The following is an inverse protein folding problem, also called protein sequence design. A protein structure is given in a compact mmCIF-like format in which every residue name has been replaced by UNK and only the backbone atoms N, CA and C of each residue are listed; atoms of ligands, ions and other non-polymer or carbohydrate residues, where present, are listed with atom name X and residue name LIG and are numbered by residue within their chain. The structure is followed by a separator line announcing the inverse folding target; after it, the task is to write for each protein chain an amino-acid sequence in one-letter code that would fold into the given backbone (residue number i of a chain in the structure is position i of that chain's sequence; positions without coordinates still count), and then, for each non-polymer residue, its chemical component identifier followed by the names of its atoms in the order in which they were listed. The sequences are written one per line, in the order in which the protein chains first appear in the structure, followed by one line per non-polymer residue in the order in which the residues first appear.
data_IF_012178718760
#
_entry.id   IF_012178718760
#
_cell.length_a   1.000
_cell.length_b   1.000
_cell.length_c   1.000
_cell.angle_alpha   90.00
_cell.angle_beta   90.00
_cell.angle_gamma   90.00
#
_symmetry.space_group_name_H-M   'P 1'
#
loop_
_entity.id
_entity.type
_entity.pdbx_description
1 polymer ?
#
# COMPACT_ATOMS: atom_id res chain seq x y z
N UNK A 1 -4.26 15.51 -6.75
CA UNK A 1 -3.15 16.25 -5.92
C UNK A 1 -1.74 16.10 -6.51
N UNK A 2 -1.15 17.27 -6.58
CA UNK A 2 0.36 16.76 -7.65
C UNK A 2 0.83 16.65 -6.91
N UNK A 3 2.55 15.66 -7.39
CA UNK A 3 3.15 15.01 -6.74
C UNK A 3 4.01 15.73 -5.45
N UNK A 4 4.24 17.23 -6.08
CA UNK A 4 4.58 17.84 -4.26
C UNK A 4 4.15 18.33 -3.67
N UNK A 5 2.88 18.31 -3.93
CA UNK A 5 1.67 18.32 -2.91
C UNK A 5 1.91 17.05 -1.89
N UNK A 6 1.75 15.53 -2.56
CA UNK A 6 2.11 14.23 -2.42
C UNK A 6 2.97 13.83 -1.26
N UNK A 7 4.18 14.89 -1.98
CA UNK A 7 5.80 14.36 -1.13
C UNK A 7 5.67 15.72 0.06
N UNK A 8 4.84 16.56 -0.29
CA UNK A 8 4.99 17.34 0.95
C UNK A 8 3.88 16.56 2.06
N UNK A 9 2.60 16.40 1.62
CA UNK A 9 1.99 15.52 2.82
C UNK A 9 2.25 14.02 3.43
N UNK A 10 3.26 13.60 2.93
CA UNK A 10 3.87 12.56 3.24
C UNK A 10 4.85 12.82 4.03
N UNK A 11 5.79 14.39 3.95
CA UNK A 11 6.99 14.38 4.61
C UNK A 11 6.61 14.95 5.99
N UNK A 12 5.26 14.94 5.91
CA UNK A 12 4.43 16.06 7.48
C UNK A 12 4.14 14.61 8.11
N UNK A 13 3.44 13.85 7.53
CA UNK A 13 3.26 12.96 7.95
C UNK A 13 4.34 12.14 8.67
N UNK A 14 5.17 11.89 7.61
CA UNK A 14 6.40 10.86 8.15
C UNK A 14 7.43 11.97 9.74
N UNK A 15 7.30 12.82 9.46
CA UNK A 15 7.72 14.08 10.35
C UNK A 15 7.00 13.87 11.41
N UNK A 16 6.29 14.03 11.73
CA UNK A 16 4.60 13.97 13.25
C UNK A 16 4.41 12.94 13.41
N UNK A 17 4.68 11.52 12.78
CA UNK A 17 5.15 9.84 13.36
C UNK A 17 6.42 9.80 13.44
N UNK A 18 7.43 10.35 13.38
CA UNK A 18 8.60 10.17 14.12
C UNK A 18 9.04 10.88 15.02
N UNK A 19 8.15 12.32 15.24
CA UNK A 19 8.14 12.98 16.75
C UNK A 19 7.49 11.99 17.63
N UNK A 20 6.40 11.81 17.24
CA UNK A 20 5.71 10.68 18.22
C UNK A 20 6.25 9.30 18.62
N UNK A 21 7.25 8.82 18.11
CA UNK A 21 7.91 7.80 17.86
C UNK A 21 9.13 8.49 18.87
N UNK A 22 9.95 9.16 18.55
CA UNK A 22 10.84 9.93 19.38
C UNK A 22 10.35 10.06 20.99
N UNK A 23 8.92 10.89 20.78
CA UNK A 23 8.11 10.76 22.50
C UNK A 23 8.37 9.42 23.01
N UNK A 24 7.63 8.45 22.34
CA UNK A 24 7.44 7.27 22.64
C UNK A 24 9.01 6.37 23.73
N UNK A 25 9.65 6.44 22.63
CA UNK A 25 10.66 6.03 22.84
C UNK A 25 12.00 6.62 24.54
N UNK A 26 11.49 8.27 23.75
CA UNK A 26 12.20 8.86 25.47
C UNK A 26 11.28 8.67 26.59
N UNK A 27 9.56 8.39 26.73
CA UNK A 27 8.94 8.23 27.91
C UNK A 27 9.19 6.39 28.41
N UNK A 28 9.41 5.77 27.23
CA UNK A 28 10.21 3.88 27.47
C UNK A 28 11.42 4.43 28.05
N UNK A 29 12.88 5.02 28.17
CA UNK A 29 13.90 5.06 28.47
C UNK A 29 13.70 5.74 29.91
N UNK A 30 12.73 5.94 30.42
CA UNK A 30 12.67 6.86 32.13
C UNK A 30 12.73 5.17 32.75
N UNK A 31 12.17 4.14 32.26
CA UNK A 31 12.02 2.60 32.97
C UNK A 31 12.87 1.93 33.04
N UNK A 32 13.57 2.04 32.05
CA UNK A 32 14.70 1.07 31.20
C UNK A 32 15.74 1.54 31.54
N UNK A 33 17.04 0.78 32.24
CA UNK A 33 18.34 1.19 32.68
C UNK A 33 19.10 1.01 30.99
N UNK A 34 18.60 1.55 29.73
CA UNK A 34 18.87 0.69 28.56
C UNK A 34 19.89 2.05 27.96
N UNK A 35 21.36 0.81 28.18
CA UNK A 35 22.37 1.29 27.79
C UNK A 35 22.28 1.11 26.04
N UNK A 36 22.71 2.41 25.40
CA UNK A 36 21.95 3.07 24.24
C UNK A 36 21.61 1.84 23.10
N UNK A 37 20.31 1.41 23.28
CA UNK A 37 19.46 0.56 21.88
C UNK A 37 19.57 0.86 20.88
N UNK A 38 20.49 1.43 19.80
CA UNK A 38 20.55 1.91 18.56
C UNK A 38 19.34 1.27 17.74
N UNK A 39 18.36 2.11 18.14
CA UNK A 39 17.21 1.83 16.76
C UNK A 39 17.30 2.34 15.39
N UNK A 40 17.47 1.48 14.38
CA UNK A 40 17.27 2.26 13.11
C UNK A 40 15.93 2.92 12.96
N UNK A 41 16.26 4.21 12.85
CA UNK A 41 14.41 5.14 12.87
C UNK A 41 15.14 5.12 11.67
N UNK A 42 14.24 4.97 10.10
CA UNK A 42 14.50 6.14 8.78
C UNK A 42 14.25 7.35 9.14
N UNK A 43 15.04 8.48 8.69
CA UNK A 43 14.94 9.67 8.41
C UNK A 43 13.91 10.21 7.13
N UNK A 44 13.47 11.52 7.22
CA UNK A 44 12.05 12.02 6.66
C UNK A 44 12.51 11.64 4.87
N UNK A 45 13.98 11.92 5.03
CA UNK A 45 14.86 12.14 3.92
C UNK A 45 14.23 10.28 2.91
N UNK A 46 14.55 9.74 3.94
CA UNK A 46 14.04 8.10 3.61
C UNK A 46 12.93 7.38 2.82
N UNK A 47 12.26 8.13 3.93
CA UNK A 47 10.50 8.06 3.42
C UNK A 47 10.39 8.83 2.38
N UNK A 48 10.58 9.78 2.07
CA UNK A 48 10.56 10.49 0.64
C UNK A 48 11.34 9.73 -0.32
N UNK A 49 12.74 9.36 -0.47
CA UNK A 49 12.71 8.58 -1.68
C UNK A 49 12.63 7.63 -2.31
N UNK A 50 11.83 6.76 -0.77
CA UNK A 50 10.94 5.75 -1.29
C UNK A 50 9.80 5.89 -2.25
N UNK A 51 9.34 7.20 -1.42
CA UNK A 51 7.45 7.31 -2.60
C UNK A 51 8.31 8.20 -3.80
N UNK A 52 9.43 8.81 -4.02
CA UNK A 52 10.18 9.20 -5.21
C UNK A 52 10.08 8.19 -6.33
N UNK A 53 10.84 7.01 -5.87
CA UNK A 53 10.84 5.56 -6.39
C UNK A 53 9.59 5.06 -6.59
N UNK A 54 8.84 4.86 -6.11
CA UNK A 54 7.36 4.29 -6.22
C UNK A 54 6.46 5.28 -7.52
N UNK A 55 6.84 6.47 -7.02
CA UNK A 55 6.05 7.58 -8.27
C UNK A 55 6.80 7.48 -9.53
N UNK A 56 8.35 7.08 -9.76
CA UNK A 56 9.25 6.60 -10.68
C UNK A 56 8.46 5.82 -12.02
N UNK A 57 7.38 5.15 -11.69
CA UNK A 57 6.90 4.31 -12.47
C UNK A 57 5.66 4.96 -13.36
N UNK A 58 5.62 6.32 -12.89
CA UNK A 58 4.42 7.26 -13.55
C UNK A 58 5.03 8.11 -14.17
N UNK A 59 4.52 8.61 -15.56
CA UNK A 59 4.88 9.54 -16.18
C UNK A 59 4.57 11.06 -15.95
N UNK A 60 5.13 11.73 -15.40
CA UNK A 60 4.65 12.97 -14.90
C UNK A 60 4.15 14.41 -15.80
N UNK A 61 2.95 14.60 -15.95
CA UNK A 61 2.26 15.88 -17.21
C UNK A 61 2.79 16.67 -16.02
N UNK A 62 3.93 17.80 -16.73
CA UNK A 62 4.36 19.40 -16.07
C UNK A 62 3.02 20.02 -16.27
N UNK A 63 2.88 21.11 -15.22
CA UNK A 63 2.33 22.01 -15.30
C UNK A 63 2.91 23.01 -16.30
N UNK A 64 2.48 23.64 -17.28
CA UNK A 64 2.85 24.53 -18.23
C UNK A 64 2.48 26.03 -17.35
N UNK A 65 3.48 26.80 -17.47
CA UNK A 65 3.36 27.83 -17.14
C UNK A 65 1.74 29.15 -17.46
N UNK A 66 1.55 28.74 -19.05
CA UNK A 66 0.16 29.24 -19.20
C UNK A 66 -0.89 28.75 -18.63
N UNK A 67 -0.67 27.58 -18.24
CA UNK A 67 -1.88 26.75 -17.51
C UNK A 67 -2.15 27.28 -15.96
N UNK A 68 -1.10 27.29 -15.32
CA UNK A 68 -1.07 28.12 -14.33
C UNK A 68 -1.16 29.20 -13.98
N UNK A 69 -1.15 30.25 -14.97
CA UNK A 69 -1.57 31.37 -14.66
C UNK A 69 -3.08 31.67 -15.68
N UNK A 70 -3.57 30.29 -15.92
CA UNK A 70 -4.92 30.76 -16.39
C UNK A 70 -5.80 29.90 -15.41
N UNK A 71 -4.88 29.13 -14.54
CA UNK A 71 -5.97 28.30 -13.83
C UNK A 71 -6.15 29.20 -12.55
N UNK A 72 -4.67 30.79 -12.19
CA UNK A 72 -5.33 31.30 -11.19
C UNK A 72 -6.19 32.23 -11.68
N UNK A 73 -6.60 32.45 -13.33
CA UNK A 73 -7.62 33.68 -13.64
C UNK A 73 -8.75 32.79 -13.36
N UNK A 74 -8.95 31.72 -13.53
CA UNK A 74 -10.24 30.65 -13.38
C UNK A 74 -10.52 30.99 -11.75
N UNK A 75 -9.64 30.85 -10.96
CA UNK A 75 -10.12 31.11 -9.50
C UNK A 75 -10.43 32.19 -9.73
N UNK A 76 -9.74 33.86 -10.22
CA UNK A 76 -10.77 34.92 -9.67
C UNK A 76 -12.21 35.11 -10.63
N UNK A 77 -12.32 34.47 -11.38
CA UNK A 77 -13.55 34.61 -12.26
C UNK A 77 -14.26 33.29 -11.96
N UNK A 78 -14.03 32.43 -10.59
CA UNK A 78 -15.12 31.04 -9.80
C UNK A 78 -15.05 30.25 -11.22
N UNK A 79 -14.30 30.37 -12.39
CA UNK A 79 -14.83 29.04 -13.63
C UNK A 79 -14.07 28.00 -12.65
N UNK A 80 -15.34 26.71 -12.92
CA UNK A 80 -14.95 25.50 -12.73
C UNK A 80 -13.67 24.80 -13.61
N UNK A 81 -12.92 23.97 -12.31
CA UNK A 81 -13.29 23.49 -11.05
C UNK A 81 -13.05 24.39 -9.73
N UNK A 82 -12.89 25.78 -10.41
CA UNK A 82 -12.70 26.57 -9.67
C UNK A 82 -13.80 27.11 -8.63
N UNK A 83 -14.44 27.76 -7.50
CA UNK A 83 -15.51 28.11 -6.89
C UNK A 83 -15.51 29.28 -5.74
N UNK A 84 -16.58 30.06 -5.52
CA UNK A 84 -16.21 30.51 -4.51
C UNK A 84 -16.55 29.54 -3.07
N UNK A 85 -16.07 29.83 -2.32
CA UNK A 85 -16.56 29.33 -0.80
C UNK A 85 -17.47 30.15 -0.42
N UNK A 86 -18.31 29.28 0.98
CA UNK A 86 -19.01 30.35 1.78
C UNK A 86 -18.92 31.74 1.99
N UNK A 87 -17.40 32.45 2.73
CA UNK A 87 -17.03 33.46 3.32
C UNK A 87 -16.80 34.32 1.44
N UNK A 88 -17.02 33.92 0.32
CA UNK A 88 -17.06 34.60 -1.15
C UNK A 88 -16.07 34.63 -1.32
N UNK A 89 -14.68 33.91 -0.57
CA UNK A 89 -13.81 33.80 -1.44
C UNK A 89 -13.51 33.02 -2.54
N UNK A 90 -12.64 33.44 -3.41
CA UNK A 90 -12.20 32.39 -4.85
C UNK A 90 -11.11 30.86 -4.60
N UNK A 91 -11.50 29.56 -4.49
CA UNK A 91 -10.51 28.84 -4.11
C UNK A 91 -10.73 27.56 -5.82
N UNK A 92 -9.60 27.10 -5.70
CA UNK A 92 -9.32 25.60 -6.54
C UNK A 92 -7.97 26.54 -7.93
N UNK A 93 -7.87 27.32 -8.07
CA UNK A 93 -6.70 27.45 -8.91
C UNK A 93 -5.56 26.14 -9.30
N UNK A 94 -5.14 25.53 -7.87
CA UNK A 94 -5.00 23.90 -7.98
C UNK A 94 -5.35 23.42 -9.36
N UNK A 95 -6.54 23.08 -9.02
CA UNK A 95 -7.88 21.85 -9.28
C UNK A 95 -8.07 22.17 -10.75
N UNK A 96 -7.68 24.00 -11.12
CA UNK A 96 -8.18 24.23 -12.42
C UNK A 96 -6.60 24.29 -13.39
N UNK A 97 -5.71 23.91 -12.63
CA UNK A 97 -3.91 23.76 -13.06
C UNK A 97 -3.99 22.25 -13.63
N UNK A 98 -4.63 21.71 -12.73
CA UNK A 98 -4.84 20.07 -13.06
C UNK A 98 -5.58 19.75 -14.51
N UNK A 99 -6.75 20.36 -14.25
CA UNK A 99 -7.67 20.34 -15.26
C UNK A 99 -7.02 20.89 -16.67
N UNK A 100 -6.37 22.02 -16.76
CA UNK A 100 -5.85 22.42 -17.60
C UNK A 100 -5.13 21.74 -18.26
N UNK A 101 -3.75 21.43 -17.33
CA UNK A 101 -2.67 20.15 -17.65
C UNK A 101 -3.14 19.14 -18.91
N UNK A 102 -4.44 17.90 -17.73
CA UNK A 102 -4.89 17.44 -18.63
C UNK A 102 -5.76 17.44 -19.63
N UNK A 103 -6.21 18.34 -20.08
CA UNK A 103 -6.89 18.96 -21.05
C UNK A 103 -5.87 19.35 -22.28
N UNK A 104 -4.87 19.90 -21.88
CA UNK A 104 -3.73 20.36 -23.06
C UNK A 104 -3.28 18.96 -23.40
N UNK A 105 -2.94 18.37 -22.20
CA UNK A 105 -2.05 16.55 -22.78
C UNK A 105 -3.09 16.12 -23.49
N UNK A 106 -4.67 15.62 -23.25
CA UNK A 106 -5.25 15.07 -23.64
C UNK A 106 -5.79 15.60 -25.48
N UNK A 107 -5.96 16.87 -24.94
CA UNK A 107 -5.57 17.46 -27.17
C UNK A 107 -4.83 17.69 -27.80
N UNK A 108 -3.70 17.38 -27.28
CA UNK A 108 -2.05 17.46 -28.08
C UNK A 108 -1.89 15.68 -28.41
N UNK A 109 -2.40 14.68 -27.89
CA UNK A 109 -2.45 13.49 -28.45
C UNK A 109 -2.96 13.13 -29.61
N UNK A 110 -3.92 14.08 -30.34
CA UNK A 110 -4.67 13.44 -31.73
C UNK A 110 -5.74 12.64 -31.58
N UNK A 111 -6.11 12.46 -32.86
CA UNK A 111 -7.19 11.20 -33.11
C UNK A 111 -7.51 10.08 -32.33
N UNK A 112 -6.35 9.46 -31.91
CA UNK A 112 -5.98 7.94 -30.99
C UNK A 112 -5.66 8.48 -29.44
N UNK A 113 -5.66 9.55 -29.28
CA UNK A 113 -5.71 10.17 -27.61
C UNK A 113 -6.63 9.60 -27.14
N UNK A 114 -7.04 8.61 -26.12
CA UNK A 114 -8.24 8.22 -24.84
C UNK A 114 -7.49 8.53 -23.67
N UNK A 115 -8.51 9.02 -22.88
CA UNK A 115 -7.57 9.78 -21.78
C UNK A 115 -8.82 9.06 -20.52
N UNK A 116 -8.46 8.75 -19.66
CA UNK A 116 -9.02 7.96 -18.05
C UNK A 116 -8.71 9.31 -17.15
N UNK A 117 -9.79 10.22 -16.95
CA UNK A 117 -8.96 11.34 -15.81
C UNK A 117 -9.98 10.82 -14.18
N UNK A 118 -8.77 10.45 -13.40
CA UNK A 118 -9.57 9.83 -12.20
C UNK A 118 -9.21 11.13 -11.23
N UNK A 119 -10.28 11.29 -10.56
CA UNK A 119 -9.99 11.99 -9.28
C UNK A 119 -11.25 11.95 -8.17
N UNK A 120 -10.76 12.00 -7.06
CA UNK A 120 -11.73 11.84 -5.98
C UNK A 120 -12.75 13.13 -5.37
N UNK A 121 -12.19 14.07 -6.20
CA UNK A 121 -12.36 15.61 -5.89
C UNK A 121 -13.99 15.90 -6.93
N UNK A 122 -15.42 15.27 -6.47
CA UNK A 122 -16.41 14.95 -7.09
C UNK A 122 -16.80 16.19 -6.90
N UNK A 123 -16.67 17.16 -5.72
CA UNK A 123 -17.43 18.56 -5.70
C UNK A 123 -16.98 19.29 -7.11
N UNK A 124 -15.82 19.96 -7.49
CA UNK A 124 -15.11 20.45 -8.32
C UNK A 124 -15.15 19.91 -9.45
N UNK A 125 -14.71 18.58 -9.63
CA UNK A 125 -14.96 18.16 -11.08
C UNK A 125 -15.90 17.41 -11.21
N UNK A 126 -17.21 16.77 -10.93
CA UNK A 126 -18.08 16.05 -10.51
C UNK A 126 -19.53 17.01 -11.26
N UNK A 127 -20.30 16.44 -12.26
CA UNK A 127 -21.44 17.31 -12.43
C UNK A 127 -22.41 17.18 -10.69
N UNK A 128 -23.68 18.74 -11.16
CA UNK A 128 -24.13 18.74 -9.86
C UNK A 128 -25.17 17.53 -10.08
N UNK A 129 -25.60 17.25 -11.07
CA UNK A 129 -27.21 16.08 -11.13
C UNK A 129 -26.35 15.06 -11.07
N UNK A 130 -25.14 14.48 -11.15
CA UNK A 130 -24.24 13.23 -11.00
C UNK A 130 -23.39 13.20 -10.97
N UNK A 131 -22.25 12.77 -9.54
CA UNK A 131 -21.53 13.04 -9.18
C UNK A 131 -20.43 12.10 -10.07
N UNK A 132 -20.62 11.05 -10.73
CA UNK A 132 -20.04 10.68 -11.66
C UNK A 132 -19.77 10.81 -13.24
N UNK A 133 -20.44 11.79 -13.47
CA UNK A 133 -19.94 12.35 -15.03
C UNK A 133 -19.53 13.73 -14.92
N UNK A 134 -18.57 14.11 -15.73
CA UNK A 134 -17.67 15.04 -15.91
C UNK A 134 -18.97 16.54 -15.85
N UNK A 135 -18.56 17.79 -15.04
CA UNK A 135 -19.09 18.89 -15.37
C UNK A 135 -19.25 18.91 -16.85
N UNK A 136 -20.64 19.80 -17.36
CA UNK A 136 -20.91 19.86 -18.31
C UNK A 136 -20.10 21.29 -18.97
N UNK A 137 -19.35 21.96 -18.29
CA UNK A 137 -18.72 23.13 -18.92
C UNK A 137 -17.28 22.70 -18.64
N UNK A 138 -16.81 22.12 -18.22
CA UNK A 138 -15.35 21.12 -18.39
C UNK A 138 -15.45 20.03 -19.72
N UNK A 139 -16.46 19.45 -19.96
CA UNK A 139 -17.07 18.85 -20.90
C UNK A 139 -16.89 19.19 -22.44
N UNK A 140 -17.66 20.65 -22.41
CA UNK A 140 -17.88 21.43 -23.72
C UNK A 140 -15.82 22.22 -24.10
N UNK A 141 -15.16 21.92 -23.00
CA UNK A 141 -14.17 22.46 -23.30
C UNK A 141 -12.80 21.37 -24.28
N UNK A 142 -13.26 20.63 -24.18
CA UNK A 142 -12.71 19.09 -25.18
C UNK A 142 -12.91 19.25 -26.86
N UNK A 143 -14.11 20.15 -26.84
CA UNK A 143 -14.50 20.20 -27.96
C UNK A 143 -14.90 19.12 -28.48
N UNK A 144 -14.60 18.59 -30.18
CA UNK A 144 -14.77 17.29 -30.86
C UNK A 144 -13.86 16.20 -30.42
N UNK A 145 -13.25 16.16 -29.28
CA UNK A 145 -12.91 15.21 -28.61
C UNK A 145 -13.02 14.29 -27.32
N UNK A 146 -14.44 15.39 -26.94
CA UNK A 146 -14.97 14.98 -25.56
C UNK A 146 -14.98 13.24 -25.68
N UNK A 147 -15.48 12.68 -26.97
CA UNK A 147 -15.61 10.90 -26.97
C UNK A 147 -14.96 10.55 -26.21
N UNK A 148 -13.68 10.77 -26.29
CA UNK A 148 -12.32 9.87 -26.09
C UNK A 148 -12.31 10.40 -24.52
N UNK A 149 -12.93 11.15 -23.50
CA UNK A 149 -12.42 11.34 -22.23
C UNK A 149 -13.91 11.26 -21.71
N UNK A 150 -12.86 9.86 -20.49
CA UNK A 150 -13.95 9.58 -19.54
C UNK A 150 -13.45 10.00 -18.24
N UNK A 151 -14.23 10.22 -17.50
CA UNK A 151 -13.91 10.59 -15.99
C UNK A 151 -14.25 9.37 -14.90
N UNK A 152 -13.81 9.50 -14.04
CA UNK A 152 -14.22 8.53 -12.93
C UNK A 152 -14.06 8.88 -11.03
N UNK A 153 -14.89 8.79 -10.71
CA UNK A 153 -14.96 9.39 -9.05
C UNK A 153 -13.72 8.71 -8.17
N UNK A 154 -12.99 7.73 -8.63
CA UNK A 154 -12.37 7.23 -8.07
C UNK A 154 -12.04 6.43 -8.36
N UNK A 155 -10.29 5.08 -8.89
CA UNK A 155 -9.48 3.87 -9.03
C UNK A 155 -10.38 3.32 -9.13
N UNK A 156 -11.23 2.31 -8.17
CA UNK A 156 -12.30 1.52 -8.32
C UNK A 156 -13.50 1.76 -9.62
N UNK A 157 -13.86 2.79 -9.70
CA UNK A 157 -14.65 2.96 -10.54
C UNK A 157 -14.24 2.92 -12.27
N UNK A 158 -12.54 3.53 -12.36
CA UNK A 158 -11.91 3.02 -13.50
C UNK A 158 -11.61 1.39 -13.81
N UNK A 159 -11.35 0.93 -12.36
CA UNK A 159 -11.36 -0.20 -12.62
C UNK A 159 -12.61 -1.14 -13.10
N UNK A 160 -14.04 -1.07 -12.11
CA UNK A 160 -15.27 -1.67 -12.74
C UNK A 160 -15.32 -1.05 -14.34
N UNK A 161 -14.60 -0.32 -14.79
CA UNK A 161 -15.66 0.06 -16.33
C UNK A 161 -14.73 -0.63 -17.13
N UNK A 162 -13.44 -1.66 -16.51
CA UNK A 162 -12.57 -2.24 -17.76
C UNK A 162 -12.81 -4.05 -17.28
N UNK A 163 -13.45 -4.27 -15.98
CA UNK A 163 -13.41 -5.48 -15.71
C UNK A 163 -14.69 -5.60 -14.89
N UNK A 164 -14.89 -6.76 -15.57
CA UNK A 164 -16.37 -7.49 -14.73
C UNK A 164 -16.14 -7.65 -13.61
N UNK A 165 -17.17 -7.06 -12.95
CA UNK A 165 -16.84 -7.43 -10.88
C UNK A 165 -17.78 -8.94 -10.91
N UNK A 166 -16.98 -9.81 -10.86
CA UNK A 166 -17.23 -11.01 -9.91
C UNK A 166 -17.40 -11.33 -8.90
N UNK A 167 -18.24 -12.77 -8.71
CA UNK A 167 -18.48 -12.45 -7.28
C UNK A 167 -17.43 -12.72 -6.31
N UNK A 168 -17.53 -12.71 -5.28
CA UNK A 168 -16.36 -13.00 -4.55
C UNK A 168 -16.86 -14.04 -4.12
N UNK A 169 -15.43 -14.81 -3.68
CA UNK A 169 -15.42 -17.01 -3.30
C UNK A 169 -14.93 -16.73 -1.86
N UNK A 170 -16.13 -18.04 -2.04
CA UNK A 170 -15.58 -18.08 0.14
C UNK A 170 -14.10 -19.06 -0.43
N UNK A 171 -13.41 -18.25 0.95
CA UNK A 171 -11.60 -18.66 0.57
C UNK A 171 -11.48 -19.71 1.53
N UNK A 172 -11.86 -21.18 1.42
CA UNK A 172 -11.36 -22.43 1.98
C UNK A 172 -10.03 -22.27 2.76
N UNK A 173 -9.72 -22.88 4.00
CA UNK A 173 -8.45 -23.45 4.50
C UNK A 173 -7.55 -23.94 3.47
N UNK A 174 -8.36 -24.79 2.81
CA UNK A 174 -7.23 -25.66 1.87
C UNK A 174 -6.98 -24.84 0.47
N UNK A 175 -7.39 -23.92 0.40
CA UNK A 175 -7.28 -22.96 -0.85
C UNK A 175 -5.59 -22.26 -0.55
N UNK A 176 -6.20 -21.57 0.71
CA UNK A 176 -5.15 -20.70 1.43
C UNK A 176 -4.08 -21.34 1.37
N UNK A 177 -4.00 -22.81 2.38
CA UNK A 177 -2.80 -23.35 2.09
C UNK A 177 -2.04 -23.77 0.93
N UNK A 178 -3.02 -23.80 -0.33
CA UNK A 178 -2.17 -24.08 -1.59
C UNK A 178 -2.06 -22.98 -1.94
N UNK A 179 -2.18 -21.41 -1.63
CA UNK A 179 -1.37 -19.99 -1.86
C UNK A 179 -0.44 -19.88 -1.34
N UNK A 180 -0.12 -20.50 0.15
CA UNK A 180 0.47 -20.27 0.72
C UNK A 180 1.77 -21.50 0.56
N UNK A 181 1.71 -22.51 -0.56
CA UNK A 181 2.83 -23.51 -0.49
C UNK A 181 3.25 -22.71 -1.70
N UNK A 182 2.13 -22.49 -3.04
CA UNK A 182 2.82 -22.45 -4.49
C UNK A 182 3.38 -20.79 -4.79
N UNK A 183 2.82 -19.71 -4.02
CA UNK A 183 3.13 -18.44 -4.12
C UNK A 183 4.01 -17.92 -3.53
N UNK A 184 4.52 -18.57 -2.46
CA UNK A 184 5.62 -17.61 -1.45
C UNK A 184 4.62 -16.57 -0.33
N UNK A 185 3.43 -16.78 -0.54
CA UNK A 185 2.77 -15.71 0.14
C UNK A 185 3.72 -14.99 1.85
N UNK A 186 4.25 -16.11 2.57
CA UNK A 186 5.06 -16.19 3.64
C UNK A 186 6.18 -15.38 3.28
N UNK A 187 6.97 -15.49 2.19
CA UNK A 187 8.26 -14.95 2.45
C UNK A 187 8.12 -13.39 1.97
N UNK A 188 6.86 -12.90 1.60
CA UNK A 188 6.69 -11.65 1.10
C UNK A 188 5.73 -10.99 2.19
N UNK A 189 5.22 -11.46 2.61
CA UNK A 189 4.56 -10.75 4.07
C UNK A 189 5.93 -10.79 5.12
N UNK A 190 6.63 -12.41 5.25
CA UNK A 190 7.95 -11.45 6.40
C UNK A 190 8.86 -11.28 6.06
N UNK A 191 9.23 -11.01 4.80
CA UNK A 191 10.29 -9.35 4.26
C UNK A 191 9.75 -8.30 4.63
N UNK A 192 8.25 -8.12 4.91
CA UNK A 192 7.71 -7.00 5.02
C UNK A 192 7.71 -6.81 6.49
N UNK A 193 7.65 -7.92 6.63
CA UNK A 193 6.77 -7.96 8.68
C UNK A 193 8.42 -7.93 9.50
N UNK A 194 9.71 -8.16 9.02
CA UNK A 194 10.62 -8.10 9.33
C UNK A 194 11.49 -6.82 9.44
N UNK A 195 10.73 -5.59 8.29
CA UNK A 195 11.03 -4.40 8.72
C UNK A 195 10.63 -3.48 9.58
N UNK A 196 9.23 -4.24 10.02
CA UNK A 196 8.57 -3.82 11.16
C UNK A 196 8.84 -3.96 12.79
N UNK A 197 9.81 -5.10 12.98
CA UNK A 197 10.22 -5.48 14.20
C UNK A 197 11.55 -4.51 14.23
N UNK A 198 11.66 -3.98 15.03
CA UNK A 198 12.80 -3.18 15.32
C UNK A 198 13.84 -4.03 16.12
N UNK A 199 14.80 -3.83 15.18
CA UNK A 199 15.87 -4.34 15.37
C UNK A 199 16.90 -3.82 16.87
N UNK A 200 16.90 -4.97 17.52
CA UNK A 200 17.63 -4.57 18.79
C UNK A 200 18.62 -5.64 18.90
N UNK A 201 19.97 -4.68 18.92
CA UNK A 201 21.54 -5.17 18.64
C UNK A 201 22.05 -6.20 19.68
N UNK A 202 21.19 -6.55 20.64
CA UNK A 202 21.25 -8.16 21.40
C UNK A 202 20.72 -9.44 20.99
N UNK A 203 19.53 -8.95 20.22
CA UNK A 203 18.84 -10.06 19.46
C UNK A 203 18.86 -10.68 18.43
N UNK A 204 19.89 -11.89 17.71
CA UNK A 204 19.81 -12.24 16.79
C UNK A 204 18.80 -12.55 16.59
N UNK A 205 18.13 -12.98 14.73
CA UNK A 205 16.72 -13.52 14.62
C UNK A 205 17.72 -14.86 13.88
N UNK A 206 17.23 -15.81 14.42
CA UNK A 206 17.13 -17.28 14.54
C UNK A 206 16.14 -18.25 13.02
N UNK A 207 15.32 -17.65 12.90
CA UNK A 207 14.01 -18.13 12.42
C UNK A 207 12.74 -17.32 12.27
N UNK A 208 11.87 -17.29 11.49
CA UNK A 208 10.97 -16.82 11.35
C UNK A 208 9.76 -17.71 10.97
N UNK A 209 8.54 -17.93 10.99
CA UNK A 209 7.45 -18.50 10.05
C UNK A 209 6.60 -17.44 10.40
N UNK A 210 5.37 -17.65 9.81
CA UNK A 210 4.07 -17.15 8.85
C UNK A 210 3.05 -18.30 8.53
N UNK A 211 2.00 -18.09 9.62
CA UNK A 211 0.79 -19.02 9.58
C UNK A 211 -0.40 -18.02 9.21
N UNK A 212 -0.86 -18.22 8.09
CA UNK A 212 -2.32 -17.37 7.39
C UNK A 212 -3.17 -18.44 8.34
N UNK A 213 -3.67 -17.34 9.42
CA UNK A 213 -4.81 -17.98 10.13
C UNK A 213 -6.04 -17.40 9.39
N UNK A 214 -6.49 -16.74 8.62
CA UNK A 214 -7.89 -16.48 7.39
C UNK A 214 -7.67 -15.52 6.48
N UNK A 215 -8.27 -15.92 5.27
CA UNK A 215 -8.83 -14.79 4.48
C UNK A 215 -9.74 -14.46 3.58
N UNK A 216 -10.51 -13.17 3.43
CA UNK A 216 -11.40 -13.02 2.81
C UNK A 216 -11.25 -12.04 1.46
N UNK A 217 -11.69 -12.73 0.59
CA UNK A 217 -12.31 -11.43 -1.05
C UNK A 217 -12.88 -10.40 -0.67
N UNK A 218 -12.10 -9.65 -0.89
CA UNK A 218 -13.10 -8.18 -0.72
C UNK A 218 -13.49 -7.79 -1.60
N UNK A 219 -12.89 -8.32 -2.83
CA UNK A 219 -13.08 -7.80 -4.03
C UNK A 219 -12.48 -8.60 -5.37
N UNK A 220 -13.45 -8.68 -6.63
CA UNK A 220 -12.84 -9.39 -7.70
C UNK A 220 -13.49 -8.94 -9.27
N UNK A 221 -12.28 -9.28 -9.92
CA UNK A 221 -12.75 -8.48 -11.20
C UNK A 221 -12.06 -9.66 -12.31
N UNK A 222 -12.77 -9.58 -13.87
CA UNK A 222 -12.62 -10.14 -14.40
C UNK A 222 -11.58 -9.65 -15.42
N UNK A 223 -10.55 -9.67 -15.75
CA UNK A 223 -9.79 -9.39 -16.77
C UNK A 223 -8.94 -10.13 -17.67
N UNK A 224 -9.56 -10.02 -19.26
CA UNK A 224 -8.97 -10.64 -19.90
C UNK A 224 -9.08 -12.52 -20.26
N UNK A 225 -10.14 -12.61 -19.37
CA UNK A 225 -10.80 -13.90 -18.82
C UNK A 225 -9.92 -14.81 -17.65
N UNK A 226 -9.17 -13.74 -17.06
CA UNK A 226 -8.55 -14.27 -15.90
C UNK A 226 -9.28 -13.24 -14.66
N UNK A 227 -8.69 -14.05 -13.25
CA UNK A 227 -9.33 -13.49 -12.17
C UNK A 227 -8.42 -12.81 -11.46
N UNK A 228 -8.76 -11.06 -11.20
CA UNK A 228 -8.17 -10.57 -10.34
C UNK A 228 -8.89 -10.08 -9.05
N UNK A 229 -8.27 -10.51 -8.08
CA UNK A 229 -8.49 -10.70 -6.34
C UNK A 229 -8.27 -9.78 -5.72
N UNK A 230 -8.51 -9.29 -4.48
CA UNK A 230 -8.33 -8.66 -3.58
C UNK A 230 -8.07 -9.36 -2.16
N UNK A 231 -7.12 -9.96 -1.69
CA UNK A 231 -7.82 -10.48 -0.27
C UNK A 231 -7.08 -9.27 0.74
N UNK A 232 -7.54 -10.14 1.72
CA UNK A 232 -7.63 -9.28 2.95
C UNK A 232 -7.45 -10.77 3.73
N UNK A 233 -5.48 -10.93 4.14
CA UNK A 233 -5.30 -12.10 5.25
C UNK A 233 -5.19 -11.75 6.22
N UNK A 234 -5.13 -12.50 6.86
CA UNK A 234 -4.90 -12.20 8.45
C UNK A 234 -3.88 -13.65 8.73
N UNK A 235 -2.81 -13.05 9.73
CA UNK A 235 -1.74 -13.83 9.61
C UNK A 235 -0.98 -13.79 11.22
N UNK A 236 -0.67 -14.83 11.86
CA UNK A 236 0.09 -15.08 12.66
C UNK A 236 1.83 -14.79 12.15
N UNK A 237 2.65 -13.91 12.92
CA UNK A 237 3.87 -13.62 12.82
C UNK A 237 4.82 -14.40 13.77
N UNK A 238 5.61 -15.47 13.55
CA UNK A 238 6.17 -16.04 14.76
C UNK A 238 7.86 -15.34 14.56
N UNK A 239 8.58 -15.07 15.52
CA UNK A 239 10.06 -14.66 15.14
C UNK A 239 10.65 -15.78 16.33
N UNK A 240 11.63 -16.27 16.36
CA UNK A 240 12.75 -16.74 17.04
C UNK A 240 14.14 -15.89 17.03
N UNK A 241 14.26 -15.92 18.21
CA UNK A 241 15.08 -14.62 18.39
C UNK A 241 15.74 -15.12 19.40
N UNK A 242 17.36 -14.82 19.38
CA UNK A 242 18.28 -15.24 20.44
C UNK A 242 19.17 -14.24 20.54
N UNK A 243 19.49 -14.72 22.16
CA UNK A 243 20.33 -13.43 23.26
C UNK A 243 21.11 -14.27 23.48
N UNK A 244 22.11 -13.13 24.79
CA UNK A 244 22.77 -14.03 25.47
C UNK A 244 22.39 -14.99 26.72
N UNK A 245 20.83 -14.55 26.72
CA UNK A 245 20.00 -15.06 27.89
C UNK A 245 19.19 -16.32 27.41
N UNK A 246 19.47 -17.08 26.19
CA UNK A 246 18.74 -18.14 25.58
C UNK A 246 17.94 -17.35 24.50
N UNK A 247 16.78 -18.25 24.24
CA UNK A 247 16.02 -18.09 22.80
C UNK A 247 14.69 -17.80 23.70
N UNK A 248 14.32 -16.70 22.59
CA UNK A 248 12.84 -15.89 23.07
C UNK A 248 11.98 -16.15 21.50
N UNK A 249 10.80 -16.91 22.06
CA UNK A 249 9.80 -16.54 21.11
C UNK A 249 8.61 -15.92 20.84
N UNK A 250 8.75 -14.80 19.59
CA UNK A 250 7.89 -13.72 20.14
C UNK A 250 6.87 -13.69 19.15
N UNK A 251 5.36 -13.86 19.33
CA UNK A 251 3.83 -13.54 18.24
C UNK A 251 3.33 -12.42 17.95
N UNK A 252 3.62 -12.07 16.69
CA UNK A 252 2.66 -10.66 16.59
C UNK A 252 1.63 -11.26 15.38
N UNK A 253 0.13 -10.87 15.38
CA UNK A 253 -0.85 -10.67 14.66
C UNK A 253 -0.53 -9.86 13.97
N UNK A 254 -1.27 -9.75 12.42
CA UNK A 254 -1.08 -9.29 11.46
C UNK A 254 -2.23 -8.88 10.22
N UNK A 255 -2.59 -7.83 9.43
CA UNK A 255 -3.17 -8.30 8.65
C UNK A 255 -2.83 -7.58 7.46
N UNK A 256 -2.59 -8.49 6.11
CA UNK A 256 -1.90 -8.24 4.72
C UNK A 256 -3.38 -7.68 3.93
N UNK A 257 -3.39 -7.13 3.38
CA UNK A 257 -3.91 -6.67 1.77
C UNK A 257 -3.05 -7.39 0.40
N UNK A 258 -3.52 -8.33 -0.26
CA UNK A 258 -2.89 -9.23 -1.33
C UNK A 258 -3.49 -8.73 -2.48
N UNK A 259 -3.20 -8.15 -3.74
CA UNK A 259 -3.60 -8.45 -5.00
C UNK A 259 -2.89 -9.90 -5.63
N UNK A 260 -4.03 -10.79 -5.73
CA UNK A 260 -4.13 -12.38 -6.37
C UNK A 260 -4.24 -11.93 -7.89
N UNK A 261 -3.75 -12.31 -8.90
CA UNK A 261 -4.10 -12.28 -9.99
C UNK A 261 -3.85 -14.10 -10.65
N UNK A 262 -4.88 -14.47 -10.92
CA UNK A 262 -5.09 -15.76 -11.42
C UNK A 262 -5.50 -16.28 -13.10
N UNK A 263 -4.06 -16.30 -13.54
CA UNK A 263 -4.36 -16.35 -14.70
C UNK A 263 -3.99 -18.06 -15.61
N UNK A 264 -4.99 -18.70 -15.94
CA UNK A 264 -4.67 -19.90 -16.79
C UNK A 264 -4.50 -21.04 -15.32
N UNK A 265 -4.31 -20.87 -14.31
CA UNK A 265 -3.70 -21.57 -13.03
C UNK A 265 -3.01 -20.88 -12.56
N UNK A 266 -2.15 -20.33 -13.13
CA UNK A 266 -0.78 -19.56 -12.42
C UNK A 266 -1.06 -18.18 -12.02
N UNK A 267 -1.19 -18.19 -10.41
CA UNK A 267 -1.48 -17.10 -9.86
C UNK A 267 0.20 -16.42 -9.30
N UNK A 268 -0.29 -15.28 -9.16
CA UNK A 268 0.72 -13.95 -8.76
C UNK A 268 0.50 -13.66 -7.53
N UNK A 269 1.07 -13.02 -6.88
CA UNK A 269 1.18 -12.12 -5.77
C UNK A 269 1.73 -11.14 -5.69
N UNK A 270 1.09 -9.95 -4.96
CA UNK A 270 1.38 -8.83 -4.68
C UNK A 270 1.05 -7.81 -3.36
N UNK A 271 1.95 -7.71 -2.80
CA UNK A 271 1.62 -7.29 -1.16
C UNK A 271 1.09 -5.73 -1.56
N UNK A 272 -0.26 -5.25 -1.31
CA UNK A 272 -1.04 -3.72 -1.37
C UNK A 272 -0.40 -3.21 0.39
N UNK A 273 -0.75 -3.91 1.15
CA UNK A 273 -0.88 -3.55 2.54
C UNK A 273 -0.62 -4.26 3.41
N UNK A 274 0.28 -3.50 4.14
CA UNK A 274 0.55 -4.06 5.76
C UNK A 274 0.32 -3.42 6.54
N UNK A 275 -0.89 -3.85 7.43
CA UNK A 275 -1.33 -2.94 8.72
C UNK A 275 0.01 -2.82 9.71
N UNK A 276 0.14 -2.29 10.74
CA UNK A 276 0.73 -2.04 12.07
C UNK A 276 0.63 -3.92 12.67
N UNK A 277 1.38 -4.37 12.78
CA UNK A 277 1.11 -5.79 13.90
C UNK A 277 1.57 -5.42 15.08
N UNK A 278 0.46 -6.01 16.18
CA UNK A 278 0.07 -6.25 17.31
C UNK A 278 1.35 -7.01 17.93
N UNK A 279 1.77 -6.78 18.77
CA UNK A 279 2.35 -7.41 19.44
C UNK A 279 2.02 -8.70 20.22
N UNK A 280 1.18 -10.11 19.99
CA UNK A 280 0.51 -10.68 20.93
C UNK A 280 1.05 -11.72 22.45
N UNK A 281 2.72 -11.71 22.14
CA UNK A 281 3.15 -12.76 23.53
C UNK A 281 4.77 -12.97 22.74
N UNK A 282 5.84 -12.83 24.08
CA UNK A 282 6.84 -13.27 24.14
C UNK A 282 6.58 -14.35 25.17
N UNK A 283 7.42 -15.37 24.86
CA UNK A 283 8.03 -16.82 25.94
C UNK A 283 9.21 -17.11 25.87
N UNK A 284 9.87 -17.19 26.77
CA UNK A 284 11.53 -17.21 26.85
C UNK A 284 11.85 -18.78 26.82
N UNK A 285 11.99 -19.16 26.80
CA UNK A 285 12.34 -20.76 26.20
C UNK A 285 13.24 -21.25 27.07
N UNK A 286 13.41 -20.87 28.33
CA UNK A 286 14.37 -21.94 29.81
C UNK A 286 14.69 -23.08 29.38
N UNK A 287 13.99 -23.97 28.58
CA UNK A 287 14.31 -25.52 28.75
C UNK A 287 13.86 -26.32 27.67
N UNK A 288 13.20 -25.88 26.26
CA UNK A 288 12.76 -26.54 25.19
C UNK A 288 14.21 -26.98 24.10
N UNK A 289 15.59 -26.77 24.56
CA UNK A 289 16.98 -27.01 24.30
C UNK A 289 17.38 -28.33 25.36
N UNK A 290 16.85 -28.62 26.17
CA UNK A 290 16.99 -29.90 27.29
C UNK A 290 16.07 -30.95 26.43
N UNK A 291 14.85 -30.75 25.83
CA UNK A 291 13.73 -31.31 25.40
C UNK A 291 13.96 -32.16 23.82
N UNK A 292 14.82 -31.15 23.07
CA UNK A 292 15.69 -31.57 21.53
C UNK A 292 17.33 -31.75 21.46
N UNK A 293 17.95 -31.72 22.82
CA UNK A 293 18.90 -31.87 23.05
C UNK A 293 18.90 -33.07 23.94
N UNK A 294 18.75 -34.44 23.19
CA UNK A 294 19.16 -35.53 23.86
C UNK A 294 20.67 -35.77 23.31
N UNK A 295 21.72 -36.01 23.42
CA UNK A 295 23.07 -36.06 23.28
C UNK A 295 23.71 -35.84 22.46
N UNK A 296 24.85 -35.16 22.09
CA UNK A 296 25.76 -34.38 21.17
C UNK A 296 26.42 -35.85 21.42
N UNK A 297 25.95 -36.10 20.10
CA UNK A 297 26.89 -36.59 19.21
C UNK A 297 26.97 -36.14 17.82
N UNK A 298 28.64 -35.25 17.62
CA UNK A 298 28.98 -34.49 16.64
C UNK A 298 28.59 -35.36 15.18
N UNK A 299 27.61 -35.62 14.58
CA UNK A 299 27.04 -35.79 13.33
C UNK A 299 27.26 -34.51 12.48
N UNK A 300 27.75 -34.91 11.60
CA UNK A 300 27.51 -33.69 10.19
C UNK A 300 25.97 -33.70 9.88
N UNK A 301 25.32 -32.99 10.27
CA UNK A 301 24.12 -32.86 9.09
C UNK A 301 24.33 -32.68 7.66
N UNK A 302 24.63 -33.43 6.86
CA UNK A 302 23.67 -33.26 5.75
C UNK A 302 22.75 -33.46 5.14
N UNK A 303 21.76 -32.78 4.37
CA UNK A 303 20.45 -32.43 4.02
C UNK A 303 19.27 -33.16 4.56
N UNK A 304 18.45 -33.07 5.30
CA UNK A 304 17.53 -33.84 5.74
C UNK A 304 15.88 -32.76 4.71
N UNK A 305 15.71 -33.68 3.91
CA UNK A 305 14.57 -32.75 2.79
C UNK A 305 12.86 -33.11 3.56
N UNK A 306 12.08 -32.34 3.27
CA UNK A 306 11.04 -32.32 3.73
C UNK A 306 9.85 -34.24 3.76
N UNK A 307 9.89 -35.29 4.63
CA UNK A 307 9.04 -35.88 4.90
C UNK A 307 7.45 -36.06 5.03
N UNK A 308 6.90 -35.91 3.96
CA UNK A 308 5.18 -36.11 4.28
C UNK A 308 4.72 -37.03 5.51
N UNK A 309 3.98 -36.37 6.31
CA UNK A 309 3.24 -36.75 6.97
C UNK A 309 1.63 -36.72 6.54
N UNK A 310 1.30 -38.15 6.15
CA UNK A 310 -0.26 -38.72 6.36
C UNK A 310 -0.13 -39.81 7.74
N UNK A 311 -1.44 -39.93 8.55
CA UNK A 311 -2.77 -39.87 8.44
C UNK A 311 -4.09 -38.85 8.73
#
# INVERSE_FOLDING_TARGET
MTQVESLGYRRRAASAALDDLRSAIREAAKYFEADEVSYYLPSEDDVIQRWEDELSSFELIPIAGEDAIAALRREADRIPPARATPDGSAVGSRDAAIWLSVRRFHLSGGAEQVTYFVSSNSTDFGAKSNKRLLRSELLEELRDARDRFFYFPNLSSLVESFADKLATLDISREYLRSLQENLQIDSLIAASARRMIPSSSECETVGDRIALVDAQEKSAFGVDGNRLSLLLVEFDFFILLRNENGYLTSKYGGQARIWLYDANGVATVELDQLRPMTHVETVVLDSVLDALGGDGSSGSVEGVGPQALGD
#
